data_IF_701332498908
#
_entry.id   IF_701332498908
#
_cell.length_a   1.000
_cell.length_b   1.000
_cell.length_c   1.000
_cell.angle_alpha   90.00
_cell.angle_beta   90.00
_cell.angle_gamma   90.00
#
_symmetry.space_group_name_H-M   'P 1'
#
loop_
_entity.id
_entity.type
_entity.pdbx_description
1 polymer ?
#
# COMPACT_ATOMS: atom_id res chain seq x y z
N UNK A 1 7.65 -2.14 -13.39
CA UNK A 1 7.33 -2.83 -11.74
C UNK A 1 6.88 -1.53 -10.85
N UNK A 2 5.51 -1.82 -10.88
CA UNK A 2 5.23 -0.90 -9.92
C UNK A 2 5.32 -1.70 -8.16
N UNK A 3 5.02 -2.98 -8.05
CA UNK A 3 4.99 -3.60 -6.40
C UNK A 3 6.32 -4.55 -6.40
N UNK A 4 6.64 -4.65 -5.48
CA UNK A 4 8.14 -5.12 -5.29
C UNK A 4 8.21 -5.87 -3.80
N UNK A 5 8.29 -6.63 -3.24
CA UNK A 5 7.97 -7.49 -1.85
C UNK A 5 9.15 -8.35 -1.61
N UNK A 6 9.42 -9.24 -0.60
CA UNK A 6 10.44 -9.53 -0.19
C UNK A 6 9.67 -11.64 0.34
N UNK A 7 10.24 -12.29 0.07
CA UNK A 7 9.29 -13.57 0.92
C UNK A 7 11.46 -14.18 1.05
N UNK A 8 11.80 -13.74 2.83
CA UNK A 8 12.86 -14.04 3.16
C UNK A 8 13.37 -15.55 3.65
N UNK A 9 11.90 -16.30 3.73
CA UNK A 9 11.63 -17.76 4.19
C UNK A 9 12.15 -18.85 3.20
N UNK A 10 11.28 -18.23 1.71
CA UNK A 10 12.09 -18.68 0.43
C UNK A 10 13.20 -18.51 -0.11
N UNK A 11 13.85 -17.51 0.07
CA UNK A 11 14.77 -16.53 -0.47
C UNK A 11 14.56 -15.90 -2.13
N UNK A 12 13.50 -15.09 -1.87
CA UNK A 12 12.57 -14.87 -3.08
C UNK A 12 12.14 -13.17 -2.96
N UNK A 13 12.04 -12.97 -4.53
CA UNK A 13 11.57 -11.48 -4.33
C UNK A 13 10.44 -11.76 -5.18
N UNK A 14 9.14 -11.12 -5.12
CA UNK A 14 8.09 -10.74 -5.67
C UNK A 14 7.75 -9.63 -6.63
N UNK A 15 7.61 -10.04 -7.64
CA UNK A 15 7.25 -8.22 -8.46
C UNK A 15 6.22 -8.34 -9.22
N UNK A 16 5.08 -7.31 -9.33
CA UNK A 16 4.28 -6.87 -9.98
C UNK A 16 4.84 -6.33 -11.41
N UNK A 17 3.89 -6.60 -12.68
CA UNK A 17 4.08 -6.71 -13.82
C UNK A 17 3.30 -6.25 -14.65
N UNK A 18 2.83 -5.07 -13.97
CA UNK A 18 1.49 -4.15 -14.51
C UNK A 18 0.81 -4.25 -15.90
N UNK A 19 2.08 -3.24 -16.56
CA UNK A 19 1.48 -3.36 -18.14
C UNK A 19 1.31 -5.36 -18.82
N UNK A 20 2.35 -5.91 -18.22
CA UNK A 20 1.93 -7.31 -18.60
C UNK A 20 0.51 -8.17 -17.94
N UNK A 21 -0.48 -7.76 -17.19
CA UNK A 21 -1.12 -8.11 -16.17
C UNK A 21 -0.40 -9.50 -15.52
N UNK A 22 0.47 -9.42 -15.06
CA UNK A 22 1.22 -10.43 -14.50
C UNK A 22 2.23 -10.79 -13.04
N UNK A 23 2.96 -10.91 -12.39
CA UNK A 23 4.05 -11.19 -11.59
C UNK A 23 4.97 -12.23 -12.05
N UNK A 24 6.31 -12.17 -11.26
CA UNK A 24 7.34 -12.71 -12.07
C UNK A 24 7.98 -12.97 -9.96
N UNK A 25 8.87 -14.08 -9.90
CA UNK A 25 9.72 -14.32 -8.79
C UNK A 25 10.87 -14.32 -9.11
N UNK A 26 11.73 -14.05 -8.29
CA UNK A 26 13.02 -14.01 -8.60
C UNK A 26 13.64 -14.43 -7.55
N UNK A 27 15.11 -14.89 -7.43
CA UNK A 27 15.70 -15.34 -6.53
C UNK A 27 16.43 -13.85 -5.76
N UNK A 28 16.60 -14.03 -4.37
CA UNK A 28 16.79 -12.98 -3.53
C UNK A 28 18.62 -13.23 -3.89
N UNK A 29 19.08 -13.91 -4.17
CA UNK A 29 21.07 -14.33 -4.06
C UNK A 29 21.75 -13.47 -4.94
N UNK A 30 20.90 -13.71 -6.31
CA UNK A 30 21.52 -13.62 -7.74
C UNK A 30 20.23 -12.66 -8.44
N UNK A 31 19.00 -12.54 -8.07
CA UNK A 31 18.11 -12.03 -9.05
C UNK A 31 17.81 -12.35 -10.77
N UNK A 32 18.18 -14.01 -10.53
CA UNK A 32 17.87 -15.13 -11.65
C UNK A 32 16.04 -14.97 -11.40
N UNK A 33 15.47 -15.61 -12.81
CA UNK A 33 14.30 -15.64 -12.62
C UNK A 33 14.22 -16.92 -12.01
N UNK A 34 13.06 -16.99 -11.05
CA UNK A 34 12.16 -18.24 -10.39
C UNK A 34 11.60 -18.92 -11.25
N UNK A 35 10.43 -17.54 -11.41
CA UNK A 35 9.01 -18.00 -11.92
C UNK A 35 8.71 -16.97 -12.54
N UNK A 36 7.91 -16.97 -13.83
CA UNK A 36 6.85 -15.83 -14.70
C UNK A 36 5.61 -16.88 -14.55
N UNK A 37 4.76 -15.54 -13.94
CA UNK A 37 3.19 -16.04 -14.20
C UNK A 37 2.62 -15.88 -15.56
N UNK A 38 1.96 -16.74 -16.12
CA UNK A 38 0.86 -16.24 -17.23
C UNK A 38 0.40 -15.17 -17.36
N UNK A 39 0.59 -14.26 -18.39
CA UNK A 39 0.02 -13.23 -18.82
C UNK A 39 -1.74 -13.22 -18.49
N UNK A 40 -2.15 -12.25 -17.88
CA UNK A 40 -3.36 -12.33 -16.85
C UNK A 40 -3.81 -12.91 -15.75
N UNK A 41 -2.29 -13.55 -15.26
CA UNK A 41 -3.01 -14.12 -13.99
C UNK A 41 -2.80 -13.08 -12.50
N UNK A 42 -2.64 -11.80 -12.87
CA UNK A 42 -2.91 -10.65 -12.07
C UNK A 42 -3.48 -9.17 -12.84
N UNK A 43 -4.43 -9.53 -12.88
CA UNK A 43 -4.97 -7.85 -13.75
C UNK A 43 -4.78 -6.47 -13.42
N UNK A 44 -4.00 -5.51 -14.04
CA UNK A 44 -3.55 -4.59 -13.67
C UNK A 44 -2.74 -4.49 -12.39
N UNK A 45 -2.03 -5.10 -11.61
CA UNK A 45 -1.03 -5.16 -10.52
C UNK A 45 -0.69 -3.89 -9.93
N UNK A 46 -0.58 -3.62 -8.68
CA UNK A 46 0.07 -2.38 -8.52
C UNK A 46 1.18 -3.52 -7.20
N UNK A 47 0.35 -3.52 -5.83
CA UNK A 47 1.42 -4.42 -5.28
C UNK A 47 1.38 -5.61 -5.24
N UNK A 48 2.75 -6.12 -4.35
CA UNK A 48 2.25 -7.27 -3.89
C UNK A 48 2.78 -7.53 -1.80
N UNK A 49 2.26 -8.33 -1.34
CA UNK A 49 2.81 -8.14 0.32
C UNK A 49 2.76 -9.60 0.35
N UNK A 50 4.03 -9.68 1.00
CA UNK A 50 4.62 -11.52 1.62
C UNK A 50 3.72 -11.37 2.70
N UNK A 51 2.86 -12.38 3.23
CA UNK A 51 2.46 -12.70 4.56
C UNK A 51 3.39 -14.27 4.59
N UNK A 52 4.42 -14.53 5.24
CA UNK A 52 5.63 -15.34 5.72
C UNK A 52 4.58 -16.31 6.48
N UNK A 53 3.88 -15.49 7.67
CA UNK A 53 3.18 -16.28 8.51
C UNK A 53 2.09 -17.43 8.30
N UNK A 54 1.72 -17.08 6.83
CA UNK A 54 0.29 -17.78 6.66
C UNK A 54 0.97 -18.61 5.50
N UNK A 55 2.27 -17.98 4.67
CA UNK A 55 2.63 -18.77 3.19
C UNK A 55 1.99 -18.01 2.08
N UNK A 56 1.85 -16.99 2.23
CA UNK A 56 1.30 -16.23 1.26
C UNK A 56 1.67 -14.96 0.72
N UNK A 57 1.47 -14.90 -0.55
CA UNK A 57 1.57 -14.04 -1.14
C UNK A 57 0.29 -13.30 -1.70
N UNK A 58 -0.28 -12.22 -1.12
CA UNK A 58 -1.32 -10.90 -1.78
C UNK A 58 -1.14 -10.03 -3.06
N UNK A 59 -1.48 -9.94 -4.12
CA UNK A 59 -1.78 -8.93 -4.95
C UNK A 59 -2.71 -8.26 -5.42
N UNK A 60 -2.48 -6.48 -5.38
CA UNK A 60 -3.92 -5.59 -5.89
C UNK A 60 -3.74 -5.95 -7.27
N UNK A 61 -4.98 -6.04 -7.90
CA UNK A 61 -6.11 -5.95 -8.82
C UNK A 61 -6.72 -4.44 -9.20
N UNK A 62 -6.00 -3.34 -9.80
CA UNK A 62 -6.60 -2.12 -9.36
C UNK A 62 -7.68 -1.80 -9.89
N UNK A 63 -8.34 -2.31 -10.82
CA UNK A 63 -9.82 -2.65 -11.48
C UNK A 63 -11.09 -3.21 -10.98
N UNK A 64 -9.83 -4.61 -10.41
CA UNK A 64 -10.91 -5.86 -10.31
C UNK A 64 -11.64 -5.80 -9.17
N UNK A 65 -12.33 -6.52 -8.01
CA UNK A 65 -12.93 -6.37 -7.10
C UNK A 65 -12.27 -7.79 -6.40
N UNK A 66 -11.54 -8.05 -6.45
CA UNK A 66 -10.15 -8.60 -5.69
C UNK A 66 -9.00 -8.99 -4.89
N UNK A 67 -8.59 -9.19 -4.77
CA UNK A 67 -6.57 -9.46 -4.30
C UNK A 67 -6.59 -10.90 -4.96
N UNK A 68 -5.44 -11.01 -5.72
CA UNK A 68 -4.96 -12.54 -6.04
C UNK A 68 -4.46 -12.89 -4.98
N UNK A 69 -4.12 -14.12 -4.76
CA UNK A 69 -3.38 -14.71 -3.64
C UNK A 69 -2.64 -16.53 -4.49
N UNK A 70 -1.38 -16.23 -3.55
CA UNK A 70 -0.52 -17.22 -4.59
C UNK A 70 -0.12 -17.53 -2.97
N UNK A 71 0.44 -19.22 -3.26
CA UNK A 71 1.36 -20.04 -2.28
C UNK A 71 2.65 -19.54 -2.97
N UNK A 72 3.65 -19.00 -1.49
CA UNK A 72 4.94 -18.75 -1.91
C UNK A 72 5.77 -20.21 -1.98
N UNK A 73 5.62 -20.91 -0.99
CA UNK A 73 6.22 -22.37 -1.13
C UNK A 73 6.09 -22.56 -2.45
N UNK A 74 4.86 -23.34 -3.21
CA UNK A 74 4.42 -23.71 -4.14
C UNK A 74 4.43 -23.32 -5.57
N UNK A 75 4.47 -21.78 -5.43
CA UNK A 75 4.34 -21.13 -6.19
C UNK A 75 3.20 -21.46 -7.42
N UNK A 76 1.91 -21.54 -6.51
CA UNK A 76 0.93 -21.60 -7.22
C UNK A 76 -0.18 -20.73 -7.17
N UNK A 77 -0.57 -20.57 -7.61
CA UNK A 77 -2.38 -19.58 -8.10
C UNK A 77 -3.07 -20.46 -6.78
N UNK A 78 -3.57 -19.46 -5.63
CA UNK A 78 -4.88 -20.07 -5.35
C UNK A 78 -6.14 -19.01 -5.14
N UNK A 79 -7.44 -19.58 -4.95
CA UNK A 79 -8.52 -18.60 -4.87
C UNK A 79 -8.34 -17.17 -4.50
N UNK A 80 -8.94 -16.49 -5.19
CA UNK A 80 -8.96 -14.90 -5.19
C UNK A 80 -9.28 -14.52 -3.95
N UNK A 81 -9.34 -13.40 -2.58
CA UNK A 81 -10.03 -12.84 -1.86
C UNK A 81 -11.21 -12.13 -2.66
N UNK A 82 -12.26 -12.04 -2.84
CA UNK A 82 -13.19 -11.25 -3.56
C UNK A 82 -13.66 -10.43 -2.18
N UNK A 83 -14.12 -8.99 -3.01
CA UNK A 83 -14.01 -7.77 -2.67
C UNK A 83 -15.61 -6.80 -3.19
N UNK A 84 -16.76 -7.18 -2.23
CA UNK A 84 -17.89 -6.78 -2.59
C UNK A 84 -17.89 -5.30 -2.14
N UNK A 85 -18.00 -4.36 -3.26
CA UNK A 85 -18.48 -2.84 -2.90
C UNK A 85 -19.92 -2.74 -2.37
N UNK A 86 -20.08 -1.62 -1.32
CA UNK A 86 -21.40 -1.51 -0.36
C UNK A 86 -21.85 -0.57 -1.52
N UNK A 87 -21.62 0.05 -1.93
CA UNK A 87 -22.24 1.18 -3.14
C UNK A 87 -22.81 0.35 -4.22
N UNK A 88 -24.69 0.58 -4.44
CA UNK A 88 -25.18 0.04 -5.20
C UNK A 88 -24.28 0.33 -6.25
N UNK A 89 -24.48 -1.18 -7.60
CA UNK A 89 -24.03 -0.90 -9.15
C UNK A 89 -22.78 -0.03 -9.19
N UNK A 90 -22.04 -0.32 -8.67
CA UNK A 90 -20.40 0.05 -8.18
C UNK A 90 -19.78 -1.44 -7.83
N UNK A 91 -18.48 -1.20 -8.19
CA UNK A 91 -17.04 -2.14 -8.41
C UNK A 91 -16.03 -1.58 -7.49
N UNK A 92 -15.87 -2.22 -6.92
CA UNK A 92 -14.50 -1.69 -5.70
C UNK A 92 -13.25 -2.42 -6.68
N UNK A 93 -12.42 -1.06 -6.54
CA UNK A 93 -11.19 -1.64 -7.49
C UNK A 93 -9.94 -1.99 -6.62
N UNK A 94 -9.46 -3.04 -6.68
CA UNK A 94 -9.11 -2.79 -5.55
C UNK A 94 -7.47 -2.91 -5.39
N UNK A 95 -6.69 -1.56 -5.12
CA UNK A 95 -5.89 -1.19 -5.98
C UNK A 95 -4.58 -1.32 -5.04
N UNK A 96 -5.01 -0.95 -3.89
CA UNK A 96 -3.70 -1.22 -2.29
C UNK A 96 -3.58 -2.52 -2.10
N UNK A 97 -2.87 -3.25 -1.81
CA UNK A 97 -2.35 -3.95 -1.08
C UNK A 97 -1.40 -3.44 0.58
N UNK A 98 -2.25 -3.76 1.82
CA UNK A 98 -1.54 -3.21 3.03
C UNK A 98 -1.52 -4.30 4.04
N UNK A 99 -0.47 -5.08 4.31
CA UNK A 99 -0.50 -6.41 5.69
C UNK A 99 0.20 -5.62 7.10
N UNK A 100 -0.85 -6.40 8.05
CA UNK A 100 -0.30 -5.87 9.15
C UNK A 100 -0.04 -7.77 9.20
N UNK A 101 1.29 -8.10 9.62
CA UNK A 101 1.70 -9.58 9.51
C UNK A 101 0.76 -9.97 11.26
N UNK A 102 1.56 -9.01 11.92
CA UNK A 102 1.02 -9.48 13.41
C UNK A 102 -0.35 -9.97 13.99
N UNK A 103 -1.36 -9.07 13.54
CA UNK A 103 -3.22 -9.09 13.47
C UNK A 103 -3.75 -10.26 12.21
N UNK A 104 -2.82 -10.05 11.52
CA UNK A 104 -3.20 -10.86 10.65
C UNK A 104 -4.42 -10.15 9.81
N UNK A 105 -4.32 -8.85 9.30
CA UNK A 105 -5.33 -8.37 8.69
C UNK A 105 -4.65 -7.59 7.43
N UNK A 106 -5.31 -7.79 6.25
CA UNK A 106 -5.24 -7.10 5.32
C UNK A 106 -6.07 -6.05 4.42
N UNK A 107 -5.36 -4.92 4.12
CA UNK A 107 -6.27 -3.82 4.01
C UNK A 107 -5.98 -3.39 2.19
N UNK A 108 -7.16 -3.29 1.73
CA UNK A 108 -7.24 -2.45 0.25
C UNK A 108 -7.80 -1.19 0.22
N UNK A 109 -7.45 -0.52 -0.29
CA UNK A 109 -7.82 1.21 -1.23
C UNK A 109 -9.14 0.98 -2.24
N UNK A 110 -10.39 0.96 -2.25
CA UNK A 110 -10.34 1.23 -3.83
C UNK A 110 -9.88 2.55 -4.72
N UNK A 111 -9.62 2.20 -5.67
CA UNK A 111 -9.48 3.11 -6.81
C UNK A 111 -11.00 3.90 -7.27
N UNK A 112 -11.85 3.38 -7.36
CA UNK A 112 -13.23 3.56 -8.56
C UNK A 112 -14.19 3.77 -7.17
N UNK A 113 -14.21 3.79 -5.81
CA UNK A 113 -15.13 3.82 -4.50
C UNK A 113 -14.91 4.78 -3.65
N UNK A 114 -15.30 5.10 -2.54
CA UNK A 114 -14.85 6.02 -1.69
C UNK A 114 -15.11 4.49 -0.31
N UNK A 115 -13.39 4.18 -0.96
CA UNK A 115 -13.98 2.38 0.59
C UNK A 115 -13.04 1.96 0.41
N UNK A 116 -12.67 1.11 1.87
CA UNK A 116 -11.67 0.66 2.54
C UNK A 116 -11.94 -1.00 2.68
N UNK A 117 -11.33 -2.24 1.82
CA UNK A 117 -11.66 -3.08 2.29
C UNK A 117 -10.77 -3.37 3.83
N UNK A 118 -11.33 -4.23 4.58
CA UNK A 118 -10.71 -4.88 5.89
C UNK A 118 -10.69 -6.45 5.81
N UNK A 119 -9.81 -7.03 5.56
CA UNK A 119 -9.67 -8.62 5.65
C UNK A 119 -9.23 -9.26 6.69
N UNK A 120 -9.90 -9.91 7.46
CA UNK A 120 -9.19 -11.03 8.73
C UNK A 120 -8.88 -12.42 7.61
N UNK A 121 -7.56 -12.34 7.82
CA UNK A 121 -7.10 -13.56 6.90
C UNK A 121 -7.10 -15.23 7.92
N UNK A 122 -7.32 -14.50 9.25
CA UNK A 122 -7.71 -16.29 10.14
C UNK A 122 -9.10 -16.08 9.69
N UNK A 123 -10.31 -15.55 9.96
CA UNK A 123 -11.92 -16.27 9.38
C UNK A 123 -11.76 -15.88 8.02
N UNK A 124 -11.20 -15.39 7.22
CA UNK A 124 -11.69 -14.89 5.76
C UNK A 124 -12.99 -14.13 5.62
N UNK A 125 -13.05 -13.19 6.61
CA UNK A 125 -14.05 -12.12 6.89
C UNK A 125 -13.75 -10.80 5.55
N UNK A 126 -14.59 -10.40 5.16
CA UNK A 126 -13.84 -9.46 4.07
C UNK A 126 -14.89 -8.25 4.70
N UNK A 127 -14.82 -7.24 5.35
CA UNK A 127 -16.14 -6.43 6.00
C UNK A 127 -15.08 -4.71 4.52
N UNK A 128 -15.95 -3.76 4.32
CA UNK A 128 -15.74 -3.16 3.35
C UNK A 128 -16.66 -1.66 3.65
N UNK A 129 -15.74 -0.87 4.31
CA UNK A 129 -15.96 0.86 4.70
C UNK A 129 -16.36 1.77 3.69
N UNK A 130 -17.29 2.34 3.83
CA UNK A 130 -17.04 3.72 2.75
C UNK A 130 -16.77 4.62 3.70
N UNK A 131 -15.70 5.67 2.93
CA UNK A 131 -14.82 6.10 3.81
C UNK A 131 -14.63 7.79 3.18
N UNK A 132 -16.24 8.21 3.42
CA UNK A 132 -16.05 9.57 3.62
C UNK A 132 -16.11 10.23 2.11
N UNK A 133 -15.01 11.53 1.65
CA UNK A 133 -15.05 12.14 0.49
C UNK A 133 -13.71 11.80 -0.08
N UNK A 134 -13.26 10.54 -0.21
CA UNK A 134 -12.42 9.95 -0.86
C UNK A 134 -12.43 9.61 -2.27
N UNK A 135 -11.15 10.32 -2.95
CA UNK A 135 -11.54 10.11 -4.41
C UNK A 135 -10.09 9.27 -4.77
N UNK A 136 -10.36 8.47 -6.22
CA UNK A 136 -9.36 7.69 -6.50
C UNK A 136 -8.03 7.35 -5.14
N UNK A 137 -8.43 6.50 -3.98
CA UNK A 137 -7.81 6.16 -3.28
C UNK A 137 -6.66 5.01 -3.82
N UNK A 138 -5.49 5.47 -3.47
CA UNK A 138 -4.51 5.10 -3.73
C UNK A 138 -3.45 3.91 -3.03
N UNK A 139 -3.71 4.02 -1.82
CA UNK A 139 -2.88 3.32 -0.45
C UNK A 139 -3.27 3.61 0.68
N UNK A 140 -3.14 2.50 1.86
CA UNK A 140 -3.53 2.62 3.07
C UNK A 140 -1.84 2.13 4.09
N UNK A 141 -2.20 2.55 5.25
CA UNK A 141 -1.60 2.26 6.29
C UNK A 141 -2.43 1.85 7.57
N UNK A 142 -1.78 1.17 8.37
CA UNK A 142 -3.13 0.41 9.08
C UNK A 142 -2.09 0.60 11.40
N UNK A 143 -2.80 1.34 11.68
CA UNK A 143 -2.37 1.62 13.28
C UNK A 143 -3.09 0.70 14.10
N UNK A 144 -2.47 -0.66 14.45
CA UNK A 144 -3.32 -1.60 15.07
C UNK A 144 -3.43 -1.53 16.83
N UNK A 145 -2.77 -0.28 17.68
CA UNK A 145 -2.81 -0.17 18.81
C UNK A 145 -4.32 1.08 18.89
N UNK A 146 -4.36 1.81 18.12
CA UNK A 146 -5.67 2.64 17.88
C UNK A 146 -7.09 2.22 17.21
N UNK A 147 -6.51 1.03 16.24
CA UNK A 147 -7.79 0.76 15.28
C UNK A 147 -7.81 1.46 14.23
N UNK A 148 -6.94 2.60 13.71
CA UNK A 148 -6.79 2.95 12.84
C UNK A 148 -6.67 2.98 11.33
N UNK A 149 -7.09 3.08 10.44
CA UNK A 149 -6.83 3.22 8.76
C UNK A 149 -6.61 4.12 7.99
N UNK A 150 -5.59 4.83 7.73
CA UNK A 150 -4.54 5.85 6.96
C UNK A 150 -5.30 5.61 5.54
N UNK A 151 -6.04 6.65 5.00
CA UNK A 151 -6.37 6.34 3.53
C UNK A 151 -5.79 7.13 2.64
N UNK A 152 -5.05 7.01 1.46
CA UNK A 152 -4.71 8.52 0.66
C UNK A 152 -5.85 8.59 -0.65
N UNK A 153 -6.49 9.34 -0.63
CA UNK A 153 -6.94 9.96 -1.50
C UNK A 153 -6.14 10.66 -2.69
N UNK A 154 -5.89 9.87 -3.98
CA UNK A 154 -5.24 10.71 -4.88
C UNK A 154 -5.91 11.75 -5.67
N UNK A 155 -7.08 11.59 -5.90
CA UNK A 155 -8.28 12.57 -6.59
C UNK A 155 -8.90 13.40 -5.47
N UNK A 156 -8.61 13.18 -4.44
CA UNK A 156 -9.31 14.14 -3.28
C UNK A 156 -8.08 14.98 -2.21
N UNK A 157 -6.62 14.82 -2.78
CA UNK A 157 -5.62 15.34 -1.94
C UNK A 157 -5.73 15.45 -0.80
N UNK A 158 -6.31 14.38 0.03
CA UNK A 158 -6.01 14.28 1.35
C UNK A 158 -5.60 12.75 1.97
N UNK A 159 -5.43 13.01 3.18
CA UNK A 159 -5.11 11.79 3.97
C UNK A 159 -6.57 11.92 4.88
N UNK A 160 -6.83 10.59 5.37
CA UNK A 160 -8.24 10.39 6.16
C UNK A 160 -7.71 9.42 6.77
N UNK A 161 -7.83 9.79 8.06
CA UNK A 161 -7.65 8.81 9.28
C UNK A 161 -9.34 8.15 9.68
N UNK A 162 -9.19 6.58 9.75
CA UNK A 162 -10.63 6.23 9.86
C UNK A 162 -10.44 5.48 10.92
N UNK A 163 -11.48 5.40 11.39
CA UNK A 163 -11.64 4.49 13.27
C UNK A 163 -12.26 2.88 12.25
N UNK A 164 -11.12 1.77 12.44
CA UNK A 164 -11.92 0.35 11.94
C UNK A 164 -12.51 -0.44 12.33
N UNK A 165 -13.22 0.08 13.82
CA UNK A 165 -14.14 -0.95 14.01
C UNK A 165 -15.85 0.13 13.46
N UNK A 166 -15.66 1.48 13.45
CA UNK A 166 -16.74 1.64 12.84
C UNK A 166 -17.29 2.51 12.01
N UNK A 167 -15.73 2.82 10.89
CA UNK A 167 -15.73 2.74 9.50
C UNK A 167 -15.74 4.59 9.62
N UNK A 168 -16.11 5.48 11.16
CA UNK A 168 -16.23 6.67 10.94
C UNK A 168 -14.70 7.35 10.55
N UNK A 169 -14.86 8.65 9.45
CA UNK A 169 -13.76 9.40 9.12
C UNK A 169 -13.54 10.25 10.38
N UNK A 170 -12.46 9.94 10.76
CA UNK A 170 -12.03 11.22 12.45
C UNK A 170 -11.57 12.10 11.91
N UNK A 171 -10.42 12.16 10.70
CA UNK A 171 -9.89 13.42 10.20
C UNK A 171 -10.13 13.03 8.98
N UNK A 172 -10.07 14.61 8.24
CA UNK A 172 -9.59 14.73 6.81
C UNK A 172 -8.56 15.83 6.60
N UNK A 173 -7.69 15.38 6.62
CA UNK A 173 -6.47 15.96 6.32
C UNK A 173 -5.79 16.44 4.60
N UNK A 174 -5.80 17.64 4.58
CA UNK A 174 -5.23 17.87 3.83
C UNK A 174 -3.93 17.84 3.07
N UNK A 175 -3.19 16.81 2.68
CA UNK A 175 -1.84 16.49 2.57
C UNK A 175 -1.09 17.32 1.70
N UNK A 176 -1.87 17.74 0.38
CA UNK A 176 -1.16 18.62 -1.02
C UNK A 176 -1.70 17.99 -2.20
N UNK A 177 -1.13 18.24 -3.06
CA UNK A 177 -1.61 17.55 -4.25
C UNK A 177 -1.21 16.26 -4.85
N UNK A 178 -2.04 15.50 -5.48
CA UNK A 178 -1.66 13.87 -6.18
C UNK A 178 -0.88 13.18 -4.74
N UNK A 179 -1.52 12.80 -3.56
CA UNK A 179 -0.79 11.81 -2.86
C UNK A 179 -1.03 10.78 -3.26
N UNK A 180 0.21 9.97 -2.94
CA UNK A 180 -0.12 8.41 -3.63
C UNK A 180 0.68 7.56 -2.90
N UNK A 181 1.26 7.76 -1.67
CA UNK A 181 1.57 6.30 -0.69
C UNK A 181 1.91 6.92 0.83
N UNK A 182 1.37 5.85 1.83
CA UNK A 182 1.21 5.99 2.88
C UNK A 182 1.71 4.99 4.19
N UNK A 183 2.82 5.16 5.16
CA UNK A 183 3.38 4.14 5.90
C UNK A 183 3.25 4.82 7.51
N UNK A 184 2.94 4.19 8.41
CA UNK A 184 2.51 4.32 9.24
C UNK A 184 3.77 3.96 10.58
N UNK A 185 4.67 4.30 10.84
CA UNK A 185 5.83 4.60 12.55
C UNK A 185 4.82 4.03 13.68
N UNK A 186 4.39 2.83 14.01
CA UNK A 186 4.17 2.79 15.62
C UNK A 186 5.06 3.38 16.70
N UNK A 187 6.29 3.59 16.25
CA UNK A 187 7.00 3.67 17.55
C UNK A 187 7.07 5.46 18.05
N UNK A 188 6.90 5.77 16.66
CA UNK A 188 6.69 7.39 16.58
C UNK A 188 5.21 8.01 16.59
N UNK A 189 4.54 7.16 16.44
CA UNK A 189 3.02 7.37 15.97
C UNK A 189 2.91 8.77 14.67
N UNK A 190 3.11 8.24 13.85
CA UNK A 190 3.37 9.33 12.79
C UNK A 190 2.88 8.28 11.51
N UNK A 191 2.11 9.00 10.77
CA UNK A 191 1.95 8.56 9.62
C UNK A 191 2.47 9.49 8.18
N UNK A 192 3.63 8.66 7.52
CA UNK A 192 4.61 9.59 6.39
C UNK A 192 3.74 9.38 4.99
N UNK A 193 3.21 10.55 4.60
CA UNK A 193 2.60 10.41 2.95
C UNK A 193 3.77 11.02 2.51
N UNK A 194 3.39 10.55 1.26
CA UNK A 194 4.23 10.81 0.04
C UNK A 194 3.60 11.54 -1.19
N UNK A 195 3.74 13.02 -1.21
CA UNK A 195 2.62 13.69 -2.00
C UNK A 195 3.49 14.14 -3.52
N UNK A 196 2.99 13.62 -4.22
CA UNK A 196 3.59 13.32 -5.46
C UNK A 196 3.66 14.82 -6.27
N UNK A 197 2.80 15.28 -5.92
CA UNK A 197 2.41 16.59 -6.95
C UNK A 197 3.25 18.15 -6.19
N UNK A 198 3.74 17.56 -4.63
CA UNK A 198 3.96 19.02 -4.18
C UNK A 198 5.78 18.36 -3.82
N UNK A 199 6.21 17.18 -4.44
CA UNK A 199 7.70 16.88 -3.95
C UNK A 199 8.03 17.11 -2.23
N UNK A 200 7.16 16.77 -1.82
CA UNK A 200 7.46 16.36 -0.27
C UNK A 200 6.97 15.15 0.14
N UNK A 201 7.77 14.84 1.44
CA UNK A 201 6.90 13.75 2.36
C UNK A 201 5.87 14.60 3.40
N UNK A 202 4.99 14.50 3.37
CA UNK A 202 3.93 14.78 5.00
C UNK A 202 4.19 13.96 6.31
N UNK A 203 4.16 14.00 6.99
CA UNK A 203 4.09 13.79 8.17
C UNK A 203 2.95 14.06 8.79
N UNK A 204 2.03 13.09 9.55
CA UNK A 204 0.89 13.32 10.76
C UNK A 204 0.73 12.63 11.82
N UNK A 205 0.11 12.71 12.34
CA UNK A 205 -0.18 12.50 13.50
C UNK A 205 -1.20 12.00 13.66
N UNK A 206 -1.95 10.87 14.87
CA UNK A 206 -3.02 10.42 14.73
C UNK A 206 -4.38 11.57 15.07
N UNK A 207 -4.03 12.17 15.93
CA UNK A 207 -5.04 13.39 15.57
C UNK A 207 -4.99 14.34 14.01
N UNK A 208 -4.48 14.16 13.30
CA UNK A 208 -4.23 14.55 11.72
C UNK A 208 -3.54 15.87 12.21
N UNK A 209 -3.25 16.09 12.57
CA UNK A 209 -1.88 17.31 12.59
C UNK A 209 -0.92 16.98 11.66
N UNK A 210 -0.41 17.94 10.43
CA UNK A 210 0.57 18.19 10.14
C UNK A 210 2.06 18.38 10.74
N UNK A 211 2.50 17.88 11.64
CA UNK A 211 3.82 17.55 12.34
C UNK A 211 4.76 18.63 11.22
N UNK A 212 5.14 17.78 10.21
CA UNK A 212 6.46 18.26 9.33
C UNK A 212 6.03 18.25 7.86
N UNK A 213 6.94 18.75 6.62
CA UNK A 213 7.12 18.25 5.73
C UNK A 213 8.47 18.24 5.38
N UNK A 214 8.57 17.39 4.64
CA UNK A 214 9.77 16.87 4.52
C UNK A 214 10.68 17.08 2.83
N UNK A 215 11.82 17.04 2.86
CA UNK A 215 11.66 17.01 1.21
C UNK A 215 11.89 15.53 0.64
N UNK A 216 11.20 15.38 -0.33
CA UNK A 216 10.72 14.13 -1.15
C UNK A 216 11.53 13.81 -2.22
N UNK A 217 12.11 15.06 -2.55
CA UNK A 217 12.52 14.79 -3.90
C UNK A 217 11.66 14.88 -5.23
N UNK A 218 11.70 15.07 -6.50
CA UNK A 218 10.69 15.01 -7.22
C UNK A 218 10.36 13.56 -7.26
N UNK A 219 8.85 13.96 -7.38
CA UNK A 219 7.50 12.70 -7.82
C UNK A 219 7.75 11.66 -6.62
N UNK A 220 7.62 11.75 -5.51
CA UNK A 220 7.96 10.65 -4.32
C UNK A 220 6.93 9.83 -4.59
N UNK A 221 7.04 8.40 -4.54
CA UNK A 221 6.58 7.72 -5.46
C UNK A 221 5.77 6.35 -3.76
N UNK A 222 6.95 5.26 -3.46
CA UNK A 222 6.59 4.50 -2.36
C UNK A 222 7.07 5.53 -1.00
N UNK A 223 6.47 5.05 0.04
CA UNK A 223 7.06 4.75 1.39
C UNK A 223 7.17 3.87 2.08
N UNK A 224 7.96 3.32 2.75
CA UNK A 224 7.39 1.91 3.95
C UNK A 224 8.69 2.24 5.17
N UNK A 225 8.39 1.38 5.86
CA UNK A 225 9.11 1.41 7.36
C UNK A 225 9.47 0.04 7.40
N UNK A 226 10.70 0.17 8.42
CA UNK A 226 11.56 -0.74 8.36
C UNK A 226 11.63 -1.48 9.72
N UNK A 227 12.04 -2.61 10.44
CA UNK A 227 11.67 -2.90 11.38
C UNK A 227 12.38 -1.93 12.84
N UNK A 228 13.47 -1.08 12.40
CA UNK A 228 14.37 -0.11 12.92
C UNK A 228 13.51 1.61 13.47
N UNK A 229 12.21 1.70 12.94
CA UNK A 229 11.50 3.15 12.85
C UNK A 229 12.06 3.73 11.70
N UNK A 230 13.23 3.49 10.84
CA UNK A 230 13.65 4.24 9.69
C UNK A 230 12.51 4.12 8.43
N UNK A 231 12.31 5.06 7.97
CA UNK A 231 11.15 5.30 6.48
C UNK A 231 12.41 5.91 5.63
N UNK A 232 12.09 4.60 4.60
CA UNK A 232 12.13 4.58 3.45
C UNK A 232 11.20 5.14 2.67
N UNK A 233 11.87 6.38 2.05
CA UNK A 233 11.07 7.08 0.25
C UNK A 233 11.98 7.04 -0.47
N UNK A 234 10.90 6.51 -2.37
CA UNK A 234 11.55 6.44 -2.96
C UNK A 234 10.88 7.42 -3.71
N UNK A 235 11.10 8.08 -5.07
CA UNK A 235 11.17 9.13 -5.95
C UNK A 235 11.42 8.83 -7.35
N UNK A 236 10.70 9.44 -8.28
CA UNK A 236 10.61 8.91 -9.58
C UNK A 236 11.53 10.44 -9.90
N UNK A 237 12.36 10.43 -10.98
CA UNK A 237 13.02 11.40 -12.06
C UNK A 237 11.98 11.81 -13.04
N UNK A 238 11.39 13.36 -13.29
CA UNK A 238 10.54 14.15 -13.51
C UNK A 238 11.57 13.68 -15.48
N UNK A 239 12.63 13.36 -15.76
CA UNK A 239 13.38 13.24 -17.06
C UNK A 239 14.50 13.04 -16.89
N UNK A 240 15.44 12.84 -17.93
CA UNK A 240 16.54 12.67 -17.94
C UNK A 240 17.65 13.63 -17.36
N UNK A 241 17.60 14.75 -16.91
CA UNK A 241 18.22 15.78 -16.41
C UNK A 241 17.60 16.36 -15.02
N UNK A 242 16.69 15.43 -14.56
CA UNK A 242 16.18 15.76 -12.84
C UNK A 242 17.26 15.32 -12.01
N UNK A 243 17.88 15.93 -11.78
CA UNK A 243 19.25 15.86 -10.29
C UNK A 243 18.99 15.46 -9.20
N UNK A 244 17.02 15.51 -9.19
CA UNK A 244 16.71 14.91 -7.89
C UNK A 244 15.74 14.10 -7.83
N UNK A 245 15.65 13.37 -8.82
CA UNK A 245 14.86 12.18 -8.99
C UNK A 245 15.64 10.49 -8.80
N UNK A 246 15.12 9.64 -9.07
CA UNK A 246 15.07 8.24 -9.10
C UNK A 246 16.44 8.40 -7.85
N UNK A 247 15.85 8.47 -6.41
CA UNK A 247 16.85 8.25 -5.19
C UNK A 247 16.20 7.41 -4.14
N UNK A 248 16.67 7.18 -3.22
CA UNK A 248 16.06 6.29 -2.24
C UNK A 248 16.37 7.04 -0.84
N UNK A 249 15.85 7.79 -0.26
CA UNK A 249 16.11 8.79 1.14
C UNK A 249 15.58 7.53 2.17
N UNK A 250 16.94 8.02 3.25
CA UNK A 250 16.31 7.57 4.58
C UNK A 250 15.72 8.51 6.00
N UNK A 251 15.01 8.73 6.52
CA UNK A 251 14.37 9.28 7.48
C UNK A 251 14.16 8.90 8.91
N UNK A 252 14.55 9.24 10.06
CA UNK A 252 14.65 9.15 10.84
C UNK A 252 14.18 10.09 11.83
N UNK A 253 12.69 10.02 12.77
CA UNK A 253 12.60 11.00 13.96
C UNK A 253 14.26 11.47 14.70
N UNK A 254 14.26 12.89 14.93
CA UNK A 254 15.52 13.10 16.01
C UNK A 254 15.38 12.57 16.88
N UNK A 255 16.81 12.20 17.08
CA UNK A 255 16.57 11.32 18.80
C UNK A 255 16.55 12.64 19.67
N UNK A 256 16.02 12.79 21.04
CA UNK A 256 16.36 13.44 21.68
C UNK A 256 17.26 13.49 22.24
#
# INVERSE_FOLDING_TARGET
VYGVDVDDENGNVWVTNTRQNTASVYSQDDLSLVRQFEPGAVPHPRDVVIDQARGRAYMSTSFEPQLEVFDINTLEQLDPIEITSTIRRSQFGARSADLDIESGKLFSVSISTPEVAVIDLESGDVRVLQVGRLLAGSDSAYDREEGLIFVVGQGSDNLLIVDEESGEVLHDVPVGANPLSVTFDPVGRLAYVAVRGADRLTVVDTDGQIVANLDGGSYPNQIRILGDGAVYAINKSRGEDDARGDRISRIRPAAE
#
